data_IF_665630904328
#
_entry.id   IF_665630904328
#
_cell.length_a   1.000
_cell.length_b   1.000
_cell.length_c   1.000
_cell.angle_alpha   90.00
_cell.angle_beta   90.00
_cell.angle_gamma   90.00
#
_symmetry.space_group_name_H-M   'P 1'
#
loop_
_entity.id
_entity.type
_entity.pdbx_description
1 polymer ?
#
# COMPACT_ATOMS: atom_id res chain seq x y z
N UNK A 1 -16.15 1.35 -23.29
CA UNK A 1 -15.63 -0.32 -22.80
C UNK A 1 -16.24 -0.75 -21.55
N UNK A 2 -16.38 -1.96 -21.50
CA UNK A 2 -16.94 -2.89 -20.81
C UNK A 2 -16.25 -3.42 -19.45
N UNK A 3 -16.80 -3.90 -18.86
CA UNK A 3 -15.90 -3.94 -17.30
C UNK A 3 -15.14 -4.44 -17.73
N UNK A 4 -15.14 -5.96 -18.35
CA UNK A 4 -14.21 -7.03 -18.40
C UNK A 4 -13.18 -6.65 -19.46
N UNK A 5 -13.30 -5.91 -20.51
CA UNK A 5 -11.92 -4.61 -21.13
C UNK A 5 -11.49 -4.04 -20.34
N UNK A 6 -11.87 -3.39 -19.74
CA UNK A 6 -11.57 -2.79 -18.85
C UNK A 6 -10.62 -3.11 -17.60
N UNK A 7 -10.96 -4.49 -17.22
CA UNK A 7 -10.02 -5.33 -16.09
C UNK A 7 -9.23 -5.77 -17.00
N UNK A 8 -9.06 -5.95 -17.64
CA UNK A 8 -7.54 -6.81 -18.97
C UNK A 8 -7.49 -5.73 -19.08
N UNK A 9 -7.39 -4.11 -19.78
CA UNK A 9 -6.33 -3.22 -19.94
C UNK A 9 -5.47 -2.65 -18.65
N UNK A 10 -6.33 -2.67 -17.83
CA UNK A 10 -5.87 -2.01 -16.57
C UNK A 10 -5.01 -3.08 -15.59
N UNK A 11 -4.73 -4.51 -16.01
CA UNK A 11 -4.22 -5.42 -15.44
C UNK A 11 -4.84 -5.81 -14.16
N UNK A 12 -6.14 -5.82 -13.66
CA UNK A 12 -6.56 -6.57 -12.70
C UNK A 12 -8.18 -7.06 -12.84
N UNK A 13 -9.47 -7.16 -12.32
CA UNK A 13 -10.80 -8.10 -12.03
C UNK A 13 -11.90 -7.40 -12.12
N UNK A 14 -12.71 -7.67 -12.65
CA UNK A 14 -13.92 -7.15 -12.70
C UNK A 14 -14.64 -6.72 -11.37
N UNK A 15 -14.24 -7.74 -10.55
CA UNK A 15 -14.82 -7.71 -9.28
C UNK A 15 -13.53 -6.38 -8.34
N UNK A 16 -12.42 -6.21 -8.38
CA UNK A 16 -11.70 -5.45 -7.94
C UNK A 16 -12.44 -4.02 -8.52
N UNK A 17 -12.62 -3.91 -9.25
CA UNK A 17 -13.62 -2.92 -10.33
C UNK A 17 -14.76 -2.01 -9.96
N UNK A 18 -15.75 -3.01 -9.08
CA UNK A 18 -16.68 -2.73 -8.33
C UNK A 18 -16.63 -2.53 -7.34
N UNK A 19 -15.68 -3.19 -6.77
CA UNK A 19 -14.81 -2.25 -4.77
C UNK A 19 -15.07 -1.38 -5.40
N UNK A 20 -13.59 -0.56 -6.37
CA UNK A 20 -13.66 0.80 -6.70
C UNK A 20 -14.55 1.98 -6.85
N UNK A 21 -15.59 1.52 -7.67
CA UNK A 21 -16.27 2.05 -7.46
C UNK A 21 -17.23 2.77 -6.46
N UNK A 22 -17.80 1.06 -5.74
CA UNK A 22 -17.93 1.06 -4.08
C UNK A 22 -17.63 2.09 -3.53
N UNK A 23 -16.34 2.57 -3.54
CA UNK A 23 -15.19 3.34 -2.41
C UNK A 23 -14.94 4.42 -2.95
N UNK A 24 -15.80 4.96 -4.07
CA UNK A 24 -15.74 6.22 -4.70
C UNK A 24 -14.52 6.61 -5.30
N UNK A 25 -13.48 5.35 -6.01
CA UNK A 25 -12.07 5.74 -6.06
C UNK A 25 -12.55 5.93 -8.08
N UNK A 26 -13.21 4.90 -8.16
CA UNK A 26 -14.23 5.00 -9.66
C UNK A 26 -15.25 5.94 -9.78
N UNK A 27 -15.63 6.68 -10.80
CA UNK A 27 -16.92 7.10 -11.00
C UNK A 27 -17.77 6.45 -11.27
N UNK A 28 -19.51 6.43 -11.20
CA UNK A 28 -20.46 5.17 -11.88
C UNK A 28 -19.87 5.43 -13.33
N UNK A 29 -19.76 4.01 -14.20
CA UNK A 29 -19.75 3.71 -15.30
C UNK A 29 -21.68 4.70 -16.03
N UNK A 30 -21.53 5.12 -17.40
CA UNK A 30 -22.32 5.27 -17.83
C UNK A 30 -23.20 3.85 -18.52
N UNK A 31 -24.64 3.97 -18.60
CA UNK A 31 -24.83 3.07 -19.22
C UNK A 31 -25.74 2.40 -20.55
N UNK A 32 -25.60 1.83 -21.35
CA UNK A 32 -25.79 1.38 -22.30
C UNK A 32 -27.25 1.26 -22.33
N UNK A 33 -27.77 1.81 -23.64
CA UNK A 33 -28.87 1.30 -23.68
C UNK A 33 -29.48 0.19 -23.72
N UNK A 34 -28.85 -1.04 -23.35
CA UNK A 34 -29.39 -2.23 -23.16
C UNK A 34 -28.89 -2.24 -21.66
N UNK A 35 -28.59 -1.59 -20.76
CA UNK A 35 -28.22 -1.54 -19.58
C UNK A 35 -26.47 -1.91 -19.17
N UNK A 36 -26.05 -2.39 -19.94
CA UNK A 36 -24.32 -2.81 -19.64
C UNK A 36 -23.58 -1.09 -19.08
N UNK A 37 -22.78 -1.79 -18.13
CA UNK A 37 -21.78 -0.64 -18.10
C UNK A 37 -20.71 -0.17 -19.13
N UNK A 38 -20.56 1.08 -19.44
CA UNK A 38 -19.80 1.22 -20.48
C UNK A 38 -18.72 2.51 -19.35
N UNK A 39 -17.28 2.35 -19.38
CA UNK A 39 -16.27 2.94 -19.08
C UNK A 39 -15.73 3.78 -19.97
N UNK A 40 -15.17 4.81 -19.73
CA UNK A 40 -14.42 5.53 -20.66
C UNK A 40 -13.21 5.51 -20.69
N UNK A 41 -12.36 5.49 -21.71
CA UNK A 41 -11.24 4.98 -21.77
C UNK A 41 -9.81 5.87 -20.83
N UNK A 42 -10.37 6.96 -19.97
CA UNK A 42 -9.36 7.65 -19.15
C UNK A 42 -9.16 6.62 -17.93
N UNK A 43 -10.35 5.85 -17.63
CA UNK A 43 -10.51 5.24 -16.90
C UNK A 43 -9.70 4.06 -16.33
N UNK A 44 -8.85 3.74 -17.67
CA UNK A 44 -7.56 3.12 -17.70
C UNK A 44 -6.28 3.62 -16.69
N UNK A 45 -6.24 5.32 -16.94
CA UNK A 45 -5.14 5.75 -16.07
C UNK A 45 -5.64 5.87 -14.77
N UNK A 46 -6.89 6.05 -14.42
CA UNK A 46 -7.43 6.56 -13.24
C UNK A 46 -6.80 4.82 -12.48
N UNK A 47 -7.41 4.05 -13.00
CA UNK A 47 -6.84 2.91 -12.30
C UNK A 47 -5.37 2.54 -12.27
N UNK A 48 -4.74 2.98 -12.65
CA UNK A 48 -3.26 2.80 -12.66
C UNK A 48 -2.63 3.48 -11.70
N UNK A 49 -3.29 4.78 -11.98
CA UNK A 49 -3.00 5.78 -10.65
C UNK A 49 -3.27 5.17 -9.10
N UNK A 50 -4.37 4.89 -9.13
CA UNK A 50 -5.40 3.42 -7.92
C UNK A 50 -3.44 2.33 -7.41
N UNK A 51 -3.47 1.88 -9.00
CA UNK A 51 -2.44 0.51 -8.40
C UNK A 51 -1.11 1.63 -8.07
N UNK A 52 -0.56 2.48 -8.63
CA UNK A 52 0.39 3.32 -8.02
C UNK A 52 0.67 3.54 -6.79
N UNK A 53 -0.53 4.53 -6.34
CA UNK A 53 -0.79 4.71 -5.28
C UNK A 53 -0.91 3.35 -3.77
N UNK A 54 -1.12 2.40 -4.13
CA UNK A 54 -1.36 1.88 -3.47
C UNK A 54 0.36 1.22 -2.88
N UNK A 55 0.80 0.90 -4.40
CA UNK A 55 2.46 -0.05 -4.30
C UNK A 55 3.13 1.09 -3.88
N UNK A 56 2.94 2.91 -3.37
CA UNK A 56 4.11 3.93 -2.34
C UNK A 56 3.73 3.68 -1.21
N UNK A 57 2.21 2.75 -0.98
CA UNK A 57 1.94 2.50 0.29
C UNK A 57 0.74 3.55 0.87
N UNK A 58 -0.03 3.74 0.31
CA UNK A 58 -0.76 5.00 0.29
C UNK A 58 -1.98 3.99 0.51
N UNK A 59 -3.27 4.51 1.81
CA UNK A 59 -4.59 3.73 1.64
C UNK A 59 -5.23 4.61 0.21
N UNK A 60 -6.51 3.52 0.31
CA UNK A 60 -7.21 3.76 -0.49
C UNK A 60 -8.35 5.22 -0.30
N UNK A 61 -8.49 5.78 1.47
CA UNK A 61 -8.78 6.71 1.81
C UNK A 61 -7.97 8.15 1.31
N UNK A 62 -6.53 8.15 1.36
CA UNK A 62 -5.86 8.81 1.06
C UNK A 62 -5.68 9.08 -0.69
N UNK A 63 -5.82 7.65 -1.37
CA UNK A 63 -6.00 7.51 -3.15
C UNK A 63 -6.67 8.60 -3.61
N UNK A 64 -8.55 8.43 -2.41
CA UNK A 64 -9.40 8.98 -3.14
C UNK A 64 -9.68 10.84 -2.40
N UNK A 65 -9.11 11.26 -1.79
CA UNK A 65 -8.87 12.21 -1.61
C UNK A 65 -7.81 13.03 -2.41
N UNK A 66 -7.08 12.98 -3.06
CA UNK A 66 -6.17 12.57 -4.18
C UNK A 66 -6.92 13.22 -5.75
N UNK A 67 -7.97 11.89 -5.84
CA UNK A 67 -8.65 11.92 -6.68
C UNK A 67 -10.00 12.71 -6.92
N UNK A 68 -10.35 13.29 -5.51
CA UNK A 68 -11.21 14.48 -5.40
C UNK A 68 -10.78 15.69 -5.17
N UNK A 69 -9.62 16.05 -5.21
CA UNK A 69 -9.07 17.52 -5.28
C UNK A 69 -9.28 17.46 -6.66
N UNK A 70 -8.63 16.39 -7.44
CA UNK A 70 -8.50 16.66 -9.40
C UNK A 70 -10.01 16.45 -10.04
N UNK A 71 -10.68 16.36 -9.58
CA UNK A 71 -11.95 15.78 -9.67
C UNK A 71 -12.96 17.55 -9.23
N UNK A 72 -12.76 18.20 -8.51
CA UNK A 72 -12.67 19.44 -8.34
C UNK A 72 -12.39 20.46 -9.23
N UNK A 73 -11.28 20.10 -10.00
CA UNK A 73 -10.86 20.88 -10.73
C UNK A 73 -9.09 21.55 -10.43
N UNK A 74 -8.69 21.19 -9.16
CA UNK A 74 -7.52 21.05 -8.50
C UNK A 74 -6.56 20.55 -8.93
N UNK A 75 -5.35 21.14 -8.66
CA UNK A 75 -4.13 20.19 -9.01
C UNK A 75 -3.70 19.76 -7.57
N UNK A 76 -3.25 18.14 -7.50
CA UNK A 76 -3.41 17.16 -6.21
C UNK A 76 -1.47 17.59 -5.77
N UNK A 77 -0.76 18.25 -6.77
CA UNK A 77 0.86 17.94 -6.54
C UNK A 77 1.19 18.32 -4.85
N UNK A 78 0.75 19.65 -4.60
CA UNK A 78 0.89 19.89 -3.38
C UNK A 78 0.64 18.54 -2.16
N UNK A 79 -0.93 18.44 -2.47
CA UNK A 79 -0.95 17.23 -1.24
C UNK A 79 -0.54 15.97 -1.35
N UNK A 80 -0.38 15.85 -2.90
CA UNK A 80 0.34 14.27 -2.85
C UNK A 80 1.88 14.62 -2.18
N UNK A 81 2.30 15.57 -2.40
CA UNK A 81 3.57 15.77 -1.66
C UNK A 81 3.85 15.55 -0.19
N UNK A 82 3.08 16.25 0.30
CA UNK A 82 2.83 15.91 1.63
C UNK A 82 2.52 14.49 2.38
N UNK A 83 1.49 13.83 1.13
CA UNK A 83 1.60 12.00 1.72
C UNK A 83 2.91 11.32 1.06
N UNK A 84 3.44 11.91 0.66
CA UNK A 84 4.92 11.00 0.17
C UNK A 84 5.47 11.21 1.10
N UNK A 85 5.86 12.56 1.43
CA UNK A 85 6.89 12.96 2.76
C UNK A 85 6.16 12.48 4.14
N UNK A 86 5.05 12.32 4.33
CA UNK A 86 4.87 11.20 5.73
C UNK A 86 4.78 10.18 5.68
N UNK A 87 4.96 9.70 4.26
CA UNK A 87 5.02 8.17 4.34
C UNK A 87 6.72 7.79 4.19
N UNK A 88 7.39 8.52 3.93
CA UNK A 88 8.94 8.23 3.91
C UNK A 88 9.45 8.23 4.94
N UNK A 89 8.83 9.31 5.91
CA UNK A 89 9.32 9.73 7.47
C UNK A 89 8.91 8.18 8.06
N UNK A 90 7.31 7.60 7.79
CA UNK A 90 6.87 6.37 8.38
C UNK A 90 8.20 5.15 7.98
N UNK A 91 9.01 5.46 7.02
CA UNK A 91 9.88 4.17 6.31
C UNK A 91 11.13 4.47 6.71
N UNK A 92 11.41 6.00 7.02
CA UNK A 92 12.58 6.02 7.57
C UNK A 92 12.70 5.47 9.10
N UNK A 93 11.33 5.55 9.79
CA UNK A 93 11.52 5.23 11.40
C UNK A 93 10.81 3.67 11.29
N UNK A 94 10.63 2.83 10.74
CA UNK A 94 10.90 1.47 10.69
C UNK A 94 12.07 1.34 10.35
N UNK A 95 12.91 1.61 9.38
CA UNK A 95 14.66 1.29 9.04
C UNK A 95 15.10 1.60 10.13
N UNK A 96 15.15 2.51 10.75
CA UNK A 96 15.54 3.12 12.00
C UNK A 96 15.04 1.69 13.25
N UNK A 97 13.76 1.44 13.47
CA UNK A 97 13.07 0.26 14.40
C UNK A 97 13.94 -0.73 14.02
N UNK A 98 13.79 -1.44 12.87
CA UNK A 98 14.44 -2.78 12.40
C UNK A 98 15.95 -2.76 12.52
N UNK A 99 16.54 -1.83 12.20
CA UNK A 99 17.88 -1.78 11.96
C UNK A 99 18.38 -1.46 13.92
N UNK A 100 17.57 -1.13 14.60
CA UNK A 100 17.70 -1.42 16.02
C UNK A 100 17.86 -2.82 16.33
N UNK A 101 16.54 -3.30 16.07
CA UNK A 101 16.25 -4.93 16.05
C UNK A 101 17.50 -5.98 15.68
N UNK A 102 17.86 -5.51 14.55
CA UNK A 102 18.94 -6.42 13.83
C UNK A 102 20.40 -6.55 14.66
N UNK A 103 20.54 -5.08 15.56
CA UNK A 103 21.62 -5.39 16.46
C UNK A 103 21.53 -6.09 17.35
N UNK A 104 19.92 -5.66 18.22
CA UNK A 104 20.15 -6.71 19.39
C UNK A 104 20.06 -8.21 19.26
N UNK A 105 19.50 -9.20 18.08
CA UNK A 105 19.71 -10.11 17.56
C UNK A 105 20.92 -10.63 16.86
N UNK A 106 21.74 -9.80 16.55
CA UNK A 106 23.52 -10.20 16.08
C UNK A 106 23.76 -10.11 17.27
N UNK A 107 23.75 -9.65 18.40
CA UNK A 107 24.31 -9.55 19.98
C UNK A 107 24.42 -10.69 20.38
N UNK A 108 23.11 -11.05 20.36
CA UNK A 108 22.07 -12.12 21.23
C UNK A 108 22.80 -13.44 20.32
N UNK A 109 22.71 -13.18 19.45
CA UNK A 109 23.52 -14.90 18.43
C UNK A 109 24.85 -14.69 18.97
N UNK A 110 25.49 -13.72 18.72
CA UNK A 110 26.83 -13.87 19.16
C UNK A 110 27.34 -13.94 20.61
N UNK A 111 26.53 -13.57 21.30
CA UNK A 111 26.45 -14.36 22.72
C UNK A 111 26.18 -15.79 22.81
N UNK A 112 25.26 -16.08 22.22
CA UNK A 112 25.02 -17.23 21.97
C UNK A 112 25.71 -18.35 21.12
N UNK A 113 26.64 -17.85 20.40
CA UNK A 113 27.96 -18.46 19.48
C UNK A 113 28.92 -18.99 20.42
N UNK A 114 29.14 -18.24 21.45
CA UNK A 114 30.29 -18.39 22.55
C UNK A 114 29.62 -18.37 23.92
N UNK A 115 28.92 -19.91 24.30
CA UNK A 115 28.34 -20.69 25.30
C UNK A 115 29.69 -20.76 26.16
N UNK A 116 29.31 -20.10 27.02
CA UNK A 116 30.25 -20.87 28.63
C UNK A 116 29.37 -21.48 29.40
N UNK A 117 29.63 -22.96 29.08
CA UNK A 117 28.70 -24.27 29.94
C UNK A 117 28.34 -23.34 31.64
N UNK A 118 28.87 -23.13 32.31
CA UNK A 118 29.34 -22.83 33.63
C UNK A 118 27.95 -21.87 33.94
N UNK A 119 27.91 -21.13 32.99
CA UNK A 119 26.62 -19.94 33.38
C UNK A 119 25.38 -20.17 32.62
N UNK A 120 25.46 -21.52 31.92
CA UNK A 120 24.08 -22.21 31.37
C UNK A 120 23.85 -23.39 32.39
N UNK A 121 22.33 -23.36 33.24
CA UNK A 121 21.97 -24.31 34.15
C UNK A 121 20.48 -24.58 33.23
N UNK A 122 20.24 -26.14 32.98
CA UNK A 122 18.98 -26.58 32.87
C UNK A 122 17.86 -26.09 33.65
N UNK A 123 18.16 -25.49 34.85
CA UNK A 123 17.12 -24.96 35.81
C UNK A 123 16.53 -23.68 34.95
N UNK A 124 17.10 -23.29 34.40
CA UNK A 124 17.28 -21.88 34.01
C UNK A 124 16.41 -21.85 31.97
N UNK A 125 15.82 -21.18 31.61
CA UNK A 125 15.18 -20.78 30.10
C UNK A 125 16.21 -21.22 29.31
N UNK A 126 16.41 -19.67 29.20
CA UNK A 126 18.30 -19.52 28.32
C UNK A 126 19.19 -18.38 29.28
N UNK A 127 19.70 -18.14 29.09
CA UNK A 127 20.82 -16.82 29.75
C UNK A 127 20.94 -15.98 28.99
N UNK A 128 21.05 -16.39 27.24
CA UNK A 128 20.85 -15.82 26.23
C UNK A 128 19.58 -14.61 25.46
N UNK A 129 18.71 -15.11 26.07
CA UNK A 129 17.34 -15.10 25.59
C UNK A 129 16.45 -14.36 26.69
#
# INVERSE_FOLDING_TARGET
MRIGELAERAGTTSKTLRFYEEQGLLPPADRTPSGYRDYAPDAVARIDFVHRGQAAGLTLAQIRQILDIRDSGHAPCEHVRDLLDARLAEIEQQIAQLTALHSTIADLRHDAAHPDPDTCSPDQVCRYL
#
